data_IF_903191929476
#
_entry.id   IF_903191929476
#
_cell.length_a   1.000
_cell.length_b   1.000
_cell.length_c   1.000
_cell.angle_alpha   90.00
_cell.angle_beta   90.00
_cell.angle_gamma   90.00
#
_symmetry.space_group_name_H-M   'P 1'
#
loop_
_entity.id
_entity.type
_entity.pdbx_description
1 polymer ?
#
# COMPACT_ATOMS: atom_id res chain seq x y z
N UNK A 1 9.32 -20.66 -8.54
CA UNK A 1 9.90 -19.93 -9.39
C UNK A 1 9.27 -19.13 -10.46
N UNK A 2 9.55 -17.60 -9.83
CA UNK A 2 9.03 -16.33 -10.65
C UNK A 2 9.60 -15.67 -11.72
N UNK A 3 9.44 -15.35 -12.80
CA UNK A 3 9.76 -14.33 -13.93
C UNK A 3 9.56 -13.09 -14.35
N UNK A 4 9.79 -12.12 -14.53
CA UNK A 4 9.41 -10.84 -14.42
C UNK A 4 9.80 -10.60 -15.97
N UNK A 5 8.81 -10.72 -17.14
CA UNK A 5 9.62 -10.61 -18.63
C UNK A 5 9.23 -9.34 -18.87
N UNK A 6 10.18 -8.94 -19.79
CA UNK A 6 10.24 -7.29 -20.76
C UNK A 6 10.69 -8.08 -21.48
N UNK A 7 10.87 -6.93 -22.82
CA UNK A 7 10.87 -6.90 -24.36
C UNK A 7 12.53 -7.20 -24.22
N UNK A 8 13.59 -7.28 -23.09
CA UNK A 8 14.41 -7.32 -23.22
C UNK A 8 15.43 -9.06 -22.67
N UNK A 9 14.42 -8.95 -22.14
CA UNK A 9 14.97 -10.70 -21.61
C UNK A 9 14.40 -11.76 -21.55
N UNK A 10 13.47 -11.91 -23.05
CA UNK A 10 12.42 -13.04 -23.45
C UNK A 10 13.33 -13.98 -23.75
N UNK A 11 15.09 -13.85 -24.34
CA UNK A 11 16.15 -15.05 -24.74
C UNK A 11 15.93 -15.77 -23.64
N UNK A 12 16.50 -15.02 -22.35
CA UNK A 12 16.93 -15.69 -21.34
C UNK A 12 15.49 -16.53 -20.32
N UNK A 13 14.38 -15.84 -20.33
CA UNK A 13 13.18 -16.91 -20.03
C UNK A 13 13.13 -18.24 -21.24
N UNK A 14 13.37 -18.00 -22.37
CA UNK A 14 13.64 -19.18 -23.37
C UNK A 14 14.33 -20.25 -22.75
N UNK A 15 15.81 -19.98 -22.08
CA UNK A 15 16.99 -21.00 -21.83
C UNK A 15 16.60 -21.54 -20.40
N UNK A 16 15.86 -20.65 -19.58
CA UNK A 16 15.47 -21.37 -17.85
C UNK A 16 14.19 -22.38 -18.59
N UNK A 17 13.35 -21.93 -19.55
CA UNK A 17 12.62 -23.31 -19.67
C UNK A 17 13.34 -24.51 -20.37
N UNK A 18 14.06 -23.98 -21.20
CA UNK A 18 14.39 -25.60 -21.50
C UNK A 18 15.42 -25.91 -20.46
N UNK A 19 15.93 -25.58 -19.11
CA UNK A 19 16.55 -26.23 -18.28
C UNK A 19 15.57 -27.04 -17.61
N UNK A 20 14.18 -27.15 -17.60
CA UNK A 20 13.54 -27.82 -17.11
C UNK A 20 13.32 -29.15 -17.25
N UNK A 21 13.27 -30.24 -16.28
CA UNK A 21 12.91 -31.50 -16.69
C UNK A 21 11.82 -31.45 -17.57
N UNK A 22 12.07 -32.24 -18.87
CA UNK A 22 11.10 -32.53 -19.78
C UNK A 22 10.35 -34.09 -19.79
N UNK A 23 10.78 -34.58 -18.63
CA UNK A 23 10.07 -35.48 -18.24
C UNK A 23 8.87 -35.52 -17.27
N UNK A 24 8.49 -34.22 -17.36
CA UNK A 24 7.71 -33.48 -15.76
C UNK A 24 6.69 -32.64 -16.18
N UNK A 25 5.26 -32.77 -16.15
CA UNK A 25 4.31 -31.57 -16.42
C UNK A 25 4.43 -30.64 -15.83
N UNK A 26 4.38 -29.10 -16.30
CA UNK A 26 4.94 -28.14 -15.89
C UNK A 26 3.58 -27.18 -16.25
N UNK A 27 3.52 -26.73 -15.07
CA UNK A 27 1.76 -25.35 -15.37
C UNK A 27 2.69 -24.18 -15.66
N UNK A 28 2.30 -23.12 -16.80
CA UNK A 28 3.06 -22.27 -17.11
C UNK A 28 1.62 -20.90 -17.11
N UNK A 29 2.13 -20.07 -15.96
CA UNK A 29 0.69 -18.84 -16.18
C UNK A 29 1.61 -17.49 -16.42
N UNK A 30 0.83 -16.84 -17.33
CA UNK A 30 1.46 -15.55 -17.74
C UNK A 30 0.06 -14.39 -17.79
N UNK A 31 0.80 -13.73 -16.78
CA UNK A 31 -0.29 -12.50 -16.18
C UNK A 31 0.50 -10.88 -16.14
N UNK A 32 0.03 -10.10 -16.40
CA UNK A 32 0.35 -8.69 -16.25
C UNK A 32 1.42 -8.84 -15.09
N UNK A 33 2.41 -8.09 -15.57
CA UNK A 33 3.25 -7.90 -13.97
C UNK A 33 2.09 -6.57 -13.29
N UNK A 34 2.00 -6.89 -12.18
CA UNK A 34 1.94 -6.25 -11.17
C UNK A 34 2.85 -5.90 -9.86
N UNK A 35 3.01 -4.39 -10.02
CA UNK A 35 3.96 -3.71 -8.95
C UNK A 35 3.50 -4.55 -7.47
N UNK A 36 4.67 -5.08 -6.37
CA UNK A 36 4.65 -5.34 -5.13
C UNK A 36 4.70 -4.06 -4.21
N UNK A 37 4.02 -3.24 -4.90
CA UNK A 37 4.01 -2.08 -4.17
C UNK A 37 3.17 -2.13 -3.31
N UNK A 38 2.14 -2.32 -3.46
CA UNK A 38 1.00 -2.47 -2.66
C UNK A 38 1.10 -3.04 -1.03
N UNK A 39 2.00 -4.06 -0.86
CA UNK A 39 2.58 -4.61 0.46
C UNK A 39 4.03 -3.57 0.62
N UNK A 40 4.54 -2.56 -0.54
CA UNK A 40 5.53 -2.36 0.22
C UNK A 40 4.91 -0.24 0.80
N UNK A 41 4.08 -0.37 0.23
CA UNK A 41 3.04 0.76 0.56
C UNK A 41 2.34 0.62 2.14
N UNK A 42 2.02 -0.97 2.61
CA UNK A 42 1.33 -0.98 3.74
C UNK A 42 2.71 -1.41 4.74
N UNK A 43 3.21 -1.54 4.40
CA UNK A 43 4.42 -1.87 5.42
C UNK A 43 5.05 -0.14 5.76
N UNK A 44 5.25 0.65 4.55
CA UNK A 44 5.42 1.67 4.91
C UNK A 44 4.31 2.99 5.46
N UNK A 45 3.16 2.70 5.19
CA UNK A 45 2.25 3.17 6.00
C UNK A 45 2.07 2.62 7.76
N UNK A 46 2.33 1.35 8.11
CA UNK A 46 2.27 0.86 9.22
C UNK A 46 3.94 1.50 10.04
N UNK A 47 4.87 1.77 9.11
CA UNK A 47 5.52 2.45 9.70
C UNK A 47 5.36 3.85 10.11
N UNK A 48 5.18 4.59 9.48
CA UNK A 48 5.15 6.19 9.65
C UNK A 48 3.45 6.23 10.93
N UNK A 49 2.58 5.06 10.66
CA UNK A 49 1.53 5.67 11.98
C UNK A 49 2.48 5.05 13.04
N UNK A 50 3.26 4.05 13.20
CA UNK A 50 3.84 3.79 14.19
C UNK A 50 4.72 5.13 14.86
N UNK A 51 5.27 5.60 14.18
CA UNK A 51 6.17 7.16 14.04
C UNK A 51 5.05 8.00 14.64
N UNK A 52 3.98 8.15 13.78
CA UNK A 52 3.84 9.26 13.94
C UNK A 52 2.72 8.98 16.09
N UNK A 53 2.43 8.06 16.02
CA UNK A 53 1.79 7.67 17.36
C UNK A 53 2.81 7.96 18.30
N UNK A 54 4.46 7.34 18.00
CA UNK A 54 5.20 8.19 19.22
C UNK A 54 5.20 9.42 18.82
N UNK A 55 5.35 10.56 17.93
CA UNK A 55 5.15 11.56 18.13
C UNK A 55 4.32 12.49 19.14
N UNK A 56 3.10 11.95 18.41
CA UNK A 56 1.89 12.14 19.29
C UNK A 56 1.65 12.13 20.79
N UNK A 57 2.38 10.89 21.27
CA UNK A 57 2.30 10.21 22.42
C UNK A 57 1.17 9.67 22.46
N UNK A 58 0.59 8.90 21.57
CA UNK A 58 -0.37 7.88 21.38
C UNK A 58 0.00 6.54 22.07
N UNK A 59 -0.86 5.66 23.13
CA UNK A 59 -0.52 4.53 22.93
C UNK A 59 0.05 3.55 22.52
N UNK A 60 -0.66 3.40 21.38
CA UNK A 60 -0.41 2.62 20.14
C UNK A 60 -0.96 2.91 18.67
N UNK A 61 0.27 2.24 17.73
CA UNK A 61 -0.35 2.58 16.57
C UNK A 61 -1.92 2.30 15.83
N UNK A 62 -2.36 1.48 16.62
CA UNK A 62 -3.72 1.88 16.44
C UNK A 62 -4.64 2.57 16.72
N UNK A 63 -4.31 2.87 17.75
CA UNK A 63 -5.11 4.82 18.09
C UNK A 63 -5.14 5.73 16.95
N UNK A 64 -3.50 5.66 16.64
CA UNK A 64 -3.12 6.77 15.71
C UNK A 64 -3.75 6.25 14.38
N UNK A 65 -3.88 5.08 14.09
CA UNK A 65 -4.51 4.84 12.71
C UNK A 65 -6.17 5.51 13.00
N UNK A 66 -6.73 4.61 13.43
CA UNK A 66 -8.21 5.44 13.84
C UNK A 66 -7.94 6.99 13.83
N UNK A 67 -7.64 7.65 14.40
CA UNK A 67 -7.07 9.39 14.24
C UNK A 67 -6.97 9.32 12.73
N UNK A 68 -5.85 8.77 11.71
CA UNK A 68 -5.98 9.25 10.62
C UNK A 68 -7.27 9.18 9.93
N UNK A 69 -7.82 7.94 9.83
CA UNK A 69 -9.00 7.63 8.93
C UNK A 69 -9.99 8.35 9.80
N UNK A 70 -10.13 9.04 10.85
CA UNK A 70 -10.93 9.78 11.24
C UNK A 70 -10.93 11.04 10.37
N UNK A 71 -9.41 11.53 10.62
CA UNK A 71 -9.67 12.69 9.84
C UNK A 71 -9.46 12.88 8.27
N UNK A 72 -8.38 11.55 7.83
CA UNK A 72 -8.74 11.57 6.71
C UNK A 72 -9.28 10.85 5.51
N UNK A 73 -10.45 10.19 6.19
CA UNK A 73 -10.99 9.45 5.07
C UNK A 73 -12.61 9.34 5.74
N UNK A 74 -12.98 10.34 7.05
CA UNK A 74 -14.85 10.18 7.42
C UNK A 74 -15.25 11.02 5.94
N UNK A 75 -16.61 10.71 5.88
CA UNK A 75 -17.68 11.60 4.97
C UNK A 75 -18.96 11.62 6.02
N UNK A 76 -19.17 12.68 5.85
CA UNK A 76 -20.50 13.28 5.99
C UNK A 76 -21.39 12.33 5.20
N UNK A 77 -22.87 11.88 5.58
CA UNK A 77 -24.08 11.10 4.70
C UNK A 77 -24.93 11.57 5.72
N UNK A 78 -26.07 11.92 4.64
CA UNK A 78 -27.36 12.13 4.97
C UNK A 78 -28.31 11.33 4.74
N UNK A 79 -28.81 10.43 5.87
CA UNK A 79 -29.67 9.70 5.43
C UNK A 79 -31.26 9.85 6.39
N UNK A 80 -32.15 10.62 5.41
CA UNK A 80 -33.42 11.13 5.77
C UNK A 80 -32.83 12.53 6.19
N UNK A 81 -33.44 12.93 7.68
CA UNK A 81 -32.88 13.82 8.31
C UNK A 81 -31.73 14.14 9.23
N UNK A 82 -31.14 12.55 9.05
CA UNK A 82 -29.93 12.54 10.00
C UNK A 82 -28.93 12.80 9.57
N UNK A 83 -27.58 13.56 9.84
CA UNK A 83 -26.33 13.24 9.59
C UNK A 83 -25.77 12.44 10.18
N UNK A 84 -24.66 11.74 9.37
CA UNK A 84 -24.03 11.05 9.64
C UNK A 84 -22.55 10.88 9.83
N UNK A 85 -21.80 11.04 10.35
CA UNK A 85 -20.25 10.75 9.81
C UNK A 85 -19.91 8.83 9.96
N UNK A 86 -19.45 9.45 8.83
CA UNK A 86 -18.81 7.55 8.24
C UNK A 86 -17.35 7.24 8.22
N UNK A 87 -16.63 6.80 8.59
CA UNK A 87 -15.34 6.38 8.89
C UNK A 87 -15.02 5.03 7.55
N UNK A 88 -14.29 5.41 6.68
CA UNK A 88 -14.14 4.74 5.91
C UNK A 88 -12.53 3.44 6.15
N UNK A 89 -12.68 2.46 5.17
CA UNK A 89 -11.10 1.75 5.20
C UNK A 89 -10.36 1.72 4.62
N UNK A 90 -9.06 1.86 5.35
CA UNK A 90 -7.85 1.40 4.04
C UNK A 90 -7.62 0.21 3.24
N UNK A 91 -8.19 -1.19 4.28
CA UNK A 91 -8.57 -2.16 3.50
C UNK A 91 -9.77 -2.46 2.53
N UNK A 92 -10.51 -1.40 1.75
CA UNK A 92 -11.47 -1.10 0.94
C UNK A 92 -10.35 -0.35 -0.31
N UNK A 93 -9.44 -0.08 0.35
CA UNK A 93 -8.84 0.99 -0.83
C UNK A 93 -8.03 0.42 -2.18
N UNK A 94 -8.18 0.26 -3.19
CA UNK A 94 -7.24 0.39 -4.47
C UNK A 94 -5.55 0.58 -4.14
N UNK A 95 -4.73 0.37 -5.23
CA UNK A 95 -3.55 0.87 -5.13
C UNK A 95 -3.31 2.44 -5.21
N UNK A 96 -4.26 2.94 -6.31
CA UNK A 96 -4.26 4.28 -6.62
C UNK A 96 -4.89 5.35 -5.55
N UNK A 97 -5.93 4.67 -4.45
CA UNK A 97 -6.63 5.19 -3.42
C UNK A 97 -5.79 5.13 -2.70
N UNK A 98 -5.07 4.42 -2.25
CA UNK A 98 -4.20 4.01 -1.29
C UNK A 98 -3.33 4.87 -0.89
N UNK A 99 -2.40 5.63 -2.86
CA UNK A 99 -1.34 6.52 -2.27
C UNK A 99 -1.76 7.50 -2.50
N UNK A 100 -3.19 7.92 -2.68
CA UNK A 100 -3.96 9.85 -1.98
C UNK A 100 -4.04 9.44 -0.83
N UNK A 101 -4.46 8.37 0.03
CA UNK A 101 -4.13 8.50 1.14
C UNK A 101 -2.87 8.56 2.36
N UNK A 102 -2.19 8.00 1.40
CA UNK A 102 -0.73 8.29 2.02
C UNK A 102 -0.18 9.43 1.58
N UNK A 103 -0.41 10.21 0.05
CA UNK A 103 -0.24 11.21 0.05
C UNK A 103 -0.82 12.49 1.31
N UNK A 104 -2.25 12.01 1.99
CA UNK A 104 -2.60 12.97 2.69
C UNK A 104 -2.16 12.90 3.92
N UNK A 105 -1.47 11.46 4.72
CA UNK A 105 -1.13 11.29 5.87
C UNK A 105 0.24 11.68 5.69
N UNK A 106 1.03 11.48 5.05
CA UNK A 106 2.43 12.51 4.71
C UNK A 106 1.51 14.39 4.62
N UNK A 107 1.08 14.91 4.23
CA UNK A 107 0.98 16.55 4.87
C UNK A 107 0.49 16.70 5.77
N UNK A 108 -0.70 15.44 6.26
CA UNK A 108 -1.05 15.75 7.97
C UNK A 108 0.12 15.67 8.30
N UNK A 109 1.00 14.56 8.54
CA UNK A 109 2.82 14.59 9.53
C UNK A 109 3.20 16.21 9.20
N UNK A 110 3.39 16.80 7.99
CA UNK A 110 3.96 17.85 7.96
C UNK A 110 3.37 19.10 8.42
N UNK A 111 2.38 19.07 8.30
CA UNK A 111 1.44 19.93 8.45
C UNK A 111 1.31 20.09 10.42
N UNK A 112 1.73 18.85 10.86
CA UNK A 112 1.85 18.93 12.60
C UNK A 112 3.64 18.79 12.61
N UNK A 113 4.23 19.33 11.91
CA UNK A 113 5.60 19.31 12.06
C UNK A 113 5.89 18.09 12.46
N UNK A 114 6.08 17.00 12.11
CA UNK A 114 6.65 15.68 12.05
C UNK A 114 7.26 15.66 10.98
N UNK A 115 8.60 15.59 10.92
CA UNK A 115 9.70 15.09 9.81
C UNK A 115 9.90 13.92 9.19
N UNK A 116 9.44 13.52 7.93
CA UNK A 116 9.23 12.40 7.19
C UNK A 116 11.09 12.12 7.04
N UNK A 117 10.98 10.71 7.08
CA UNK A 117 12.23 10.04 7.28
C UNK A 117 12.56 9.98 5.59
N UNK A 118 13.68 9.87 4.83
CA UNK A 118 14.08 9.62 3.42
C UNK A 118 13.72 8.47 2.88
N UNK A 119 13.08 7.58 3.97
CA UNK A 119 12.41 6.08 3.16
C UNK A 119 11.52 6.93 2.24
N UNK A 120 11.66 6.80 1.12
CA UNK A 120 10.35 6.59 0.29
C UNK A 120 10.16 5.31 -0.66
N UNK A 121 8.52 4.62 -1.01
CA UNK A 121 7.94 3.92 -1.60
C UNK A 121 9.20 3.75 -2.60
N UNK A 122 9.94 2.80 -2.97
CA UNK A 122 10.20 2.70 -4.82
C UNK A 122 9.21 1.87 -5.34
N UNK A 123 9.01 2.02 -6.76
CA UNK A 123 8.48 1.37 -7.59
C UNK A 123 9.13 0.25 -8.58
#
# INVERSE_FOLDING_TARGET
MNFTLNKNNLNGLIIKLKELDQNVLWSVTVKPYKSTRTLDQNEYYWKLVTDLADYFGLKSKNEMHEVLLYKLLSEEKQIKNLKVMTIGSTTKLNVKEFNHYLDKVKDFAKEYGFKLGEEEIKD
#
